data_IF_229051480815
#
_entry.id   IF_229051480815
#
_cell.length_a   1.000
_cell.length_b   1.000
_cell.length_c   1.000
_cell.angle_alpha   90.00
_cell.angle_beta   90.00
_cell.angle_gamma   90.00
#
_symmetry.space_group_name_H-M   'P 1'
#
loop_
_entity.id
_entity.type
_entity.pdbx_description
1 polymer ?
#
# COMPACT_ATOMS: atom_id res chain seq x y z
N UNK A 1 12.39 -20.31 15.32
CA UNK A 1 11.39 -21.65 14.79
C UNK A 1 10.50 -21.28 13.81
N UNK A 2 10.83 -21.77 13.06
CA UNK A 2 9.87 -20.86 11.42
C UNK A 2 8.71 -22.06 11.42
N UNK A 3 7.83 -21.07 10.83
CA UNK A 3 6.72 -21.91 10.16
C UNK A 3 6.48 -20.74 8.82
N UNK A 4 7.16 -20.50 7.35
CA UNK A 4 6.96 -20.87 6.50
C UNK A 4 5.93 -21.63 5.74
N UNK A 5 4.32 -20.74 5.60
CA UNK A 5 3.99 -21.57 5.26
C UNK A 5 3.84 -21.74 3.80
N UNK A 6 4.21 -21.99 2.79
CA UNK A 6 4.36 -22.35 1.31
C UNK A 6 3.68 -22.93 0.82
N UNK A 7 2.65 -22.89 0.03
CA UNK A 7 1.89 -23.45 -0.91
C UNK A 7 2.36 -23.79 -1.70
N UNK A 8 2.87 -25.09 -2.03
CA UNK A 8 3.12 -26.17 -3.26
C UNK A 8 1.97 -26.90 -3.29
N UNK A 9 1.35 -26.88 -3.90
CA UNK A 9 0.07 -27.75 -4.36
C UNK A 9 0.91 -29.00 -4.66
N UNK A 10 0.82 -29.79 -3.59
CA UNK A 10 1.12 -31.89 -4.03
C UNK A 10 0.46 -32.46 -3.46
N UNK A 11 -0.48 -33.55 -4.02
CA UNK A 11 -1.54 -34.61 -3.28
C UNK A 11 -0.39 -35.40 -2.81
N UNK A 12 -0.99 -35.62 -1.57
CA UNK A 12 -0.73 -37.27 -0.88
C UNK A 12 -1.76 -37.59 0.82
N UNK A 13 -2.60 -37.41 1.17
CA UNK A 13 -3.33 -38.22 1.91
C UNK A 13 -1.95 -38.76 3.41
N UNK A 14 -2.97 -38.94 4.40
CA UNK A 14 -2.64 -39.60 6.27
C UNK A 14 -2.22 -39.30 7.22
N UNK A 15 -2.23 -39.57 8.08
CA UNK A 15 -2.05 -38.80 9.58
C UNK A 15 -1.27 -39.33 10.57
N UNK A 16 -1.85 -38.57 11.99
CA UNK A 16 -1.55 -38.78 13.26
C UNK A 16 -0.68 -38.19 13.95
N UNK A 17 -0.55 -37.78 15.58
CA UNK A 17 -1.86 -37.72 16.22
C UNK A 17 -0.73 -37.21 17.33
N UNK A 18 -1.77 -36.73 18.40
CA UNK A 18 -0.94 -36.31 20.57
C UNK A 18 0.12 -35.54 20.60
N UNK A 19 0.35 -34.89 21.64
CA UNK A 19 -0.39 -34.64 23.08
C UNK A 19 0.55 -34.28 24.21
N UNK A 20 0.76 -33.51 24.66
CA UNK A 20 1.08 -33.96 26.71
C UNK A 20 2.26 -33.03 26.58
N UNK A 21 2.58 -32.23 27.71
CA UNK A 21 2.53 -31.34 28.69
C UNK A 21 3.92 -31.03 29.48
N UNK A 22 3.56 -30.24 30.40
CA UNK A 22 4.13 -29.70 31.65
C UNK A 22 5.64 -29.11 31.99
N UNK A 23 5.99 -27.59 32.51
CA UNK A 23 6.61 -27.21 33.47
C UNK A 23 8.38 -27.43 33.78
N UNK A 24 8.76 -26.38 34.84
CA UNK A 24 9.68 -26.52 35.66
C UNK A 24 10.44 -25.25 35.70
N UNK A 25 9.69 -24.65 37.15
CA UNK A 25 10.63 -23.63 37.48
C UNK A 25 11.45 -24.24 38.84
N UNK A 26 12.62 -23.79 39.19
CA UNK A 26 12.62 -22.56 40.42
C UNK A 26 13.91 -22.35 40.72
N UNK A 27 14.05 -20.99 41.25
CA UNK A 27 14.95 -20.46 42.59
C UNK A 27 15.76 -19.35 42.23
N UNK A 28 15.26 -18.07 43.04
CA UNK A 28 16.20 -17.41 43.73
C UNK A 28 17.19 -16.37 43.35
N UNK A 29 17.27 -15.25 43.46
CA UNK A 29 18.04 -13.96 44.57
C UNK A 29 18.78 -12.76 44.40
N UNK A 30 17.81 -11.77 44.84
CA UNK A 30 18.46 -10.22 45.82
C UNK A 30 18.51 -9.14 44.61
N UNK A 31 17.83 -8.43 45.62
CA UNK A 31 18.17 -6.76 45.77
C UNK A 31 17.55 -5.99 44.49
N UNK A 32 17.19 -5.08 44.58
CA UNK A 32 17.36 -3.27 44.71
C UNK A 32 16.35 -2.28 44.72
N UNK A 33 16.24 -1.41 45.62
CA UNK A 33 16.34 0.46 45.58
C UNK A 33 14.78 -0.07 45.18
N UNK A 34 13.86 0.85 46.15
CA UNK A 34 12.97 2.28 46.22
C UNK A 34 13.49 3.72 45.52
N UNK A 35 12.68 3.89 44.33
CA UNK A 35 12.87 5.61 43.54
C UNK A 35 11.31 5.59 43.40
N UNK A 36 10.71 6.46 44.00
CA UNK A 36 9.55 6.90 43.23
C UNK A 36 9.35 8.41 42.67
N UNK A 37 9.05 8.22 41.51
CA UNK A 37 9.16 9.31 40.55
C UNK A 37 7.58 10.33 40.05
N UNK A 38 7.39 10.92 40.76
CA UNK A 38 6.41 11.53 40.56
C UNK A 38 6.38 12.23 39.42
N UNK A 39 6.06 12.23 38.48
CA UNK A 39 5.82 13.48 37.01
C UNK A 39 4.64 14.09 36.89
N UNK A 40 4.59 14.93 37.35
CA UNK A 40 2.87 15.63 36.89
C UNK A 40 3.10 15.38 35.32
N UNK A 41 1.45 14.89 34.94
CA UNK A 41 1.12 14.55 33.93
C UNK A 41 0.69 16.28 33.41
N UNK A 42 1.27 16.21 32.21
CA UNK A 42 1.46 17.52 31.39
C UNK A 42 0.67 16.87 30.07
N UNK A 43 -0.47 16.55 29.77
CA UNK A 43 -1.58 15.94 28.54
C UNK A 43 -1.33 17.50 27.53
N UNK A 44 -1.53 17.37 25.99
CA UNK A 44 -1.48 18.19 25.22
C UNK A 44 -0.17 18.40 24.53
N UNK A 45 0.00 17.41 23.49
CA UNK A 45 -0.35 17.71 21.94
C UNK A 45 -0.67 15.94 21.75
N UNK A 46 -1.65 15.73 21.43
CA UNK A 46 -2.19 15.16 20.43
C UNK A 46 -1.64 15.12 18.83
N UNK A 47 -0.60 14.55 18.80
CA UNK A 47 -0.78 14.99 17.38
C UNK A 47 -1.34 13.20 16.87
N UNK A 48 -2.87 13.55 16.69
CA UNK A 48 -3.71 12.09 15.81
C UNK A 48 -2.62 12.17 14.45
N UNK A 49 -1.61 11.77 14.19
CA UNK A 49 -1.04 11.47 12.94
C UNK A 49 -2.08 10.13 12.28
N UNK A 50 -3.34 10.97 11.70
CA UNK A 50 -4.36 10.69 10.91
C UNK A 50 -3.57 9.77 9.88
N UNK A 51 -3.02 8.66 9.64
CA UNK A 51 -2.26 8.90 8.01
C UNK A 51 -2.99 8.15 7.48
N UNK A 52 -3.97 8.71 6.62
CA UNK A 52 -4.66 8.94 5.54
C UNK A 52 -4.57 8.27 4.07
N UNK A 53 -4.25 7.20 4.16
CA UNK A 53 -3.71 6.63 2.56
C UNK A 53 -4.96 6.02 1.95
N UNK A 54 -4.91 6.77 1.08
CA UNK A 54 -4.31 6.22 0.02
C UNK A 54 -3.40 7.68 -0.56
N UNK A 55 -1.78 7.53 -0.97
CA UNK A 55 -0.91 8.06 -1.42
C UNK A 55 -0.64 7.20 -1.88
N UNK A 56 -0.17 7.82 -3.23
CA UNK A 56 0.81 7.20 -3.94
C UNK A 56 2.49 8.06 -3.86
N UNK A 57 3.44 6.75 -3.91
CA UNK A 57 4.73 7.63 -3.83
C UNK A 57 5.41 6.97 -5.55
N UNK A 58 5.81 7.83 -6.06
CA UNK A 58 6.19 7.41 -7.07
C UNK A 58 8.26 7.92 -7.48
N UNK A 59 9.06 7.40 -6.35
CA UNK A 59 10.03 6.88 -6.68
C UNK A 59 11.09 7.37 -8.27
N UNK A 60 11.30 7.95 -8.88
CA UNK A 60 12.29 8.37 -10.03
C UNK A 60 13.71 8.32 -9.72
N UNK A 61 14.49 6.98 -9.61
CA UNK A 61 15.62 7.27 -9.46
C UNK A 61 16.89 7.95 -10.14
N UNK A 62 16.34 8.14 -11.82
CA UNK A 62 16.83 9.15 -12.70
C UNK A 62 16.68 10.26 -12.76
N UNK A 63 16.19 11.04 -11.48
CA UNK A 63 16.42 12.61 -11.38
C UNK A 63 16.08 12.73 -9.87
N UNK A 64 16.65 10.93 -9.10
CA UNK A 64 17.17 11.10 -7.64
C UNK A 64 16.11 11.98 -6.32
N UNK A 65 14.94 11.69 -6.96
CA UNK A 65 13.39 12.38 -6.42
C UNK A 65 12.30 11.55 -6.31
N UNK A 66 11.30 11.92 -5.67
CA UNK A 66 9.54 10.99 -5.56
C UNK A 66 9.07 12.35 -6.07
N UNK A 67 7.78 11.75 -6.26
CA UNK A 67 6.24 12.38 -6.17
C UNK A 67 5.49 11.61 -5.74
N UNK A 68 4.32 12.33 -5.15
CA UNK A 68 2.87 11.81 -4.33
C UNK A 68 2.19 12.46 -4.45
N UNK A 69 0.96 12.05 -4.73
CA UNK A 69 -0.32 12.09 -4.59
C UNK A 69 -1.46 11.39 -3.64
N UNK A 70 -2.53 11.88 -3.82
CA UNK A 70 -3.72 11.34 -3.08
C UNK A 70 -5.07 10.78 -4.09
N UNK A 71 -5.29 10.24 -4.09
CA UNK A 71 -6.83 9.53 -4.85
C UNK A 71 -7.70 9.20 -3.60
N UNK A 72 -8.58 10.71 -3.74
CA UNK A 72 -10.06 10.65 -2.76
C UNK A 72 -11.29 10.17 -3.48
N UNK A 73 -12.00 9.75 -3.18
CA UNK A 73 -13.38 9.73 -3.70
C UNK A 73 -14.26 8.68 -2.72
N UNK A 74 -15.38 8.43 -2.70
CA UNK A 74 -16.39 8.04 -1.76
C UNK A 74 -15.61 6.67 -1.27
N UNK A 75 -16.28 5.81 -0.31
CA UNK A 75 -16.00 4.30 -0.19
C UNK A 75 -17.01 3.41 -1.21
N UNK A 76 -16.34 2.53 -1.75
CA UNK A 76 -16.70 1.81 -2.34
C UNK A 76 -16.15 1.83 -3.91
N UNK A 77 -15.54 3.09 -4.29
CA UNK A 77 -15.33 3.58 -5.28
C UNK A 77 -14.18 2.05 -5.49
N UNK A 78 -14.18 1.89 -7.42
CA UNK A 78 -12.69 0.82 -7.66
C UNK A 78 -12.20 1.22 -8.85
N UNK A 79 -10.81 1.78 -8.30
CA UNK A 79 -9.78 2.22 -9.29
C UNK A 79 -9.36 1.68 -9.98
N UNK A 80 -8.75 1.73 -10.95
CA UNK A 80 -7.66 1.02 -11.91
C UNK A 80 -6.46 1.66 -11.91
N UNK A 81 -5.06 1.18 -10.73
CA UNK A 81 -4.49 1.24 -10.76
C UNK A 81 -3.10 0.71 -11.82
N UNK A 82 -3.11 -0.48 -12.62
CA UNK A 82 -2.46 -1.26 -13.54
C UNK A 82 -3.31 -1.91 -14.62
N UNK A 83 -2.90 -1.97 -15.74
CA UNK A 83 -3.16 -2.51 -16.71
C UNK A 83 -2.23 -2.30 -17.87
N UNK A 84 -2.38 -3.62 -18.25
CA UNK A 84 -0.72 -4.14 -19.25
C UNK A 84 -1.37 -4.78 -19.90
N UNK A 85 -2.12 -4.51 -21.29
CA UNK A 85 -3.06 -5.01 -21.94
C UNK A 85 -2.13 -6.24 -23.11
N UNK A 86 -0.95 -6.15 -23.05
CA UNK A 86 0.05 -7.27 -23.55
C UNK A 86 0.47 -8.00 -22.71
N UNK A 87 0.66 -8.50 -21.58
CA UNK A 87 0.85 -9.45 -20.20
C UNK A 87 -0.62 -10.07 -19.96
N UNK A 88 -1.67 -8.78 -19.88
CA UNK A 88 -2.57 -9.55 -19.82
C UNK A 88 -3.00 -8.97 -18.39
N UNK A 89 -2.14 -8.38 -17.77
CA UNK A 89 -1.84 -8.01 -16.31
C UNK A 89 -2.62 -6.71 -15.63
N UNK A 90 -3.70 -6.57 -14.78
CA UNK A 90 -4.30 -5.90 -14.23
C UNK A 90 -4.66 -5.97 -12.73
N UNK A 91 -4.09 -4.56 -12.02
CA UNK A 91 -4.66 -4.55 -10.94
C UNK A 91 -5.76 -3.28 -10.64
N UNK A 92 -6.70 -3.71 -9.78
CA UNK A 92 -7.49 -2.76 -9.37
C UNK A 92 -7.81 -2.28 -7.55
N UNK A 93 -8.14 -1.62 -6.75
CA UNK A 93 -7.98 -1.41 -5.87
C UNK A 93 -9.69 -0.43 -5.35
N UNK A 94 -10.32 -1.56 -4.32
CA UNK A 94 -11.57 -0.83 -4.11
C UNK A 94 -11.35 -0.20 -2.54
N UNK A 95 -11.57 1.16 -2.75
CA UNK A 95 -12.01 1.93 -1.33
C UNK A 95 -12.85 1.60 -0.56
N UNK A 96 -12.53 1.88 1.02
CA UNK A 96 -13.04 1.57 2.03
C UNK A 96 -13.12 2.99 2.64
N UNK A 97 -14.31 3.13 3.66
CA UNK A 97 -14.27 4.46 4.71
C UNK A 97 -14.06 4.60 5.94
N UNK A 98 -13.58 5.45 6.72
CA UNK A 98 -13.97 5.44 8.36
C UNK A 98 -14.54 4.29 8.87
N UNK A 99 -14.61 3.81 9.88
CA UNK A 99 -15.69 2.98 10.60
C UNK A 99 -16.45 3.49 11.14
N UNK A 100 -16.72 5.02 11.87
CA UNK A 100 -17.12 5.96 11.88
C UNK A 100 -17.34 7.13 10.84
N UNK A 101 -18.19 7.93 10.41
CA UNK A 101 -18.73 8.84 9.47
C UNK A 101 -18.61 9.93 10.87
N UNK A 102 -17.79 10.80 11.29
CA UNK A 102 -17.76 12.28 11.32
C UNK A 102 -19.42 12.85 11.11
N UNK A 103 -20.16 13.42 11.72
CA UNK A 103 -21.02 14.59 11.10
C UNK A 103 -20.20 15.90 11.20
N UNK A 104 -19.75 16.06 9.50
CA UNK A 104 -19.41 17.42 9.19
C UNK A 104 -17.71 17.22 9.00
N UNK A 105 -17.24 16.59 8.83
CA UNK A 105 -15.78 16.05 8.57
C UNK A 105 -15.99 15.44 7.31
N UNK A 106 -14.25 15.26 6.71
CA UNK A 106 -14.26 14.99 5.16
C UNK A 106 -14.39 13.44 5.90
N UNK A 107 -14.74 12.21 5.28
CA UNK A 107 -14.32 11.00 5.30
C UNK A 107 -12.91 10.58 4.78
N UNK A 108 -12.12 9.84 5.23
CA UNK A 108 -10.99 9.28 4.79
C UNK A 108 -11.16 8.25 4.23
N UNK A 109 -10.84 7.80 3.03
CA UNK A 109 -10.97 6.73 2.42
C UNK A 109 -9.59 5.77 2.41
N UNK A 110 -9.46 4.46 2.06
CA UNK A 110 -8.49 3.70 2.08
C UNK A 110 -8.54 2.52 1.48
N UNK A 111 -7.37 2.03 0.65
CA UNK A 111 -7.84 0.30 0.11
C UNK A 111 -8.21 -0.18 1.10
N UNK A 112 -8.97 -1.35 0.79
CA UNK A 112 -9.91 -2.76 1.87
C UNK A 112 -9.55 -3.51 0.79
N UNK A 113 -9.91 -3.46 -0.28
CA UNK A 113 -9.26 -4.60 -1.95
C UNK A 113 -8.78 -4.24 -2.90
N UNK A 114 -8.32 -5.41 -2.61
CA UNK A 114 -7.18 -5.69 -4.11
C UNK A 114 -7.91 -6.20 -5.00
N UNK A 115 -8.30 -6.33 -6.59
CA UNK A 115 -8.30 -7.55 -7.09
C UNK A 115 -7.15 -7.57 -8.25
N UNK A 116 -6.39 -8.89 -8.37
CA UNK A 116 -5.04 -8.67 -9.37
C UNK A 116 -5.54 -10.00 -10.54
N UNK A 117 -5.60 -9.66 -11.54
CA UNK A 117 -5.56 -10.31 -12.48
C UNK A 117 -4.75 -10.90 -13.54
N UNK A 118 -4.37 -11.79 -14.32
CA UNK A 118 -3.20 -12.26 -15.29
C UNK A 118 -3.97 -13.12 -15.94
N UNK A 119 -4.46 -12.35 -17.13
CA UNK A 119 -5.58 -12.85 -18.01
C UNK A 119 -4.84 -14.16 -18.89
N UNK A 120 -3.88 -14.22 -19.46
CA UNK A 120 -2.95 -14.87 -20.11
C UNK A 120 -3.03 -16.47 -19.19
N UNK A 121 -2.62 -16.25 -17.92
CA UNK A 121 -2.61 -17.76 -17.11
C UNK A 121 -3.79 -18.08 -16.30
N UNK A 122 -5.01 -17.23 -16.66
CA UNK A 122 -6.48 -17.30 -16.08
C UNK A 122 -6.46 -17.14 -14.56
N UNK A 123 -5.81 -16.35 -14.36
CA UNK A 123 -5.45 -16.48 -12.16
C UNK A 123 -6.19 -14.72 -11.97
N UNK A 124 -7.05 -14.69 -10.97
CA UNK A 124 -7.63 -13.84 -10.26
C UNK A 124 -7.04 -13.75 -8.97
N UNK A 125 -6.67 -13.12 -8.08
CA UNK A 125 -6.48 -12.79 -6.82
C UNK A 125 -7.37 -11.84 -6.28
N UNK A 126 -8.04 -12.13 -5.26
CA UNK A 126 -8.64 -10.98 -4.64
C UNK A 126 -8.13 -10.71 -3.02
N UNK A 127 -7.39 -9.90 -2.95
CA UNK A 127 -6.98 -9.76 -1.05
C UNK A 127 -7.81 -8.67 -0.84
N UNK A 128 -8.09 -8.99 0.76
CA UNK A 128 -8.99 -8.06 1.76
C UNK A 128 -8.20 -7.65 2.63
N UNK A 129 -8.22 -7.11 4.15
CA UNK A 129 -7.71 -7.02 5.25
C UNK A 129 -7.67 -8.05 5.73
N UNK A 130 -8.28 -9.20 5.92
CA UNK A 130 -8.98 -10.21 6.16
C UNK A 130 -8.56 -11.18 5.90
N UNK A 131 -8.63 -11.66 4.25
CA UNK A 131 -8.46 -12.67 3.67
C UNK A 131 -8.22 -13.00 2.38
N UNK A 132 -7.13 -13.52 1.70
CA UNK A 132 -6.54 -13.60 0.18
C UNK A 132 -7.51 -15.10 -0.47
N UNK A 133 -8.37 -14.88 -1.53
CA UNK A 133 -8.28 -15.79 -2.56
C UNK A 133 -7.97 -15.80 -3.70
N UNK A 134 -7.65 -17.16 -3.92
CA UNK A 134 -7.23 -17.26 -5.41
C UNK A 134 -7.99 -18.02 -6.22
N UNK A 135 -8.01 -17.40 -7.24
CA UNK A 135 -8.60 -18.47 -8.70
C UNK A 135 -7.87 -18.71 -9.78
N UNK A 136 -7.99 -20.00 -10.10
CA UNK A 136 -6.97 -20.38 -11.17
C UNK A 136 -7.39 -20.96 -11.93
N UNK A 137 -7.55 -21.08 -13.17
CA UNK A 137 -8.29 -21.87 -14.35
C UNK A 137 -7.57 -22.79 -14.54
N UNK A 138 -7.79 -24.32 -14.84
CA UNK A 138 -6.73 -25.33 -14.71
C UNK A 138 -6.00 -25.25 -16.33
N UNK A 139 -5.82 -24.64 -16.74
CA UNK A 139 -5.19 -24.28 -18.29
C UNK A 139 -3.68 -23.85 -18.08
N UNK A 140 -3.52 -23.34 -17.33
CA UNK A 140 -1.88 -22.48 -17.07
C UNK A 140 -1.52 -22.90 -15.90
N UNK A 141 -0.26 -23.64 -15.24
CA UNK A 141 0.36 -23.95 -13.95
C UNK A 141 1.72 -23.14 -13.52
N UNK A 142 2.31 -21.88 -13.59
CA UNK A 142 3.11 -21.43 -13.04
C UNK A 142 3.07 -20.30 -12.15
N UNK A 143 2.55 -20.14 -10.83
CA UNK A 143 2.62 -18.57 -10.23
C UNK A 143 3.08 -19.51 -8.70
N UNK A 144 4.03 -18.74 -8.51
CA UNK A 144 4.62 -18.67 -7.13
C UNK A 144 3.67 -17.66 -6.12
N UNK A 145 3.05 -17.87 -5.67
CA UNK A 145 2.17 -17.09 -4.60
C UNK A 145 2.95 -17.02 -3.29
N UNK A 146 3.80 -16.02 -2.43
CA UNK A 146 4.54 -16.15 -1.27
C UNK A 146 3.48 -15.09 -0.09
N UNK A 147 2.81 -15.82 0.55
CA UNK A 147 1.98 -15.14 1.83
C UNK A 147 3.04 -15.06 2.66
N UNK A 148 3.70 -14.11 3.21
CA UNK A 148 4.62 -13.62 4.54
C UNK A 148 3.48 -13.65 5.58
N UNK A 149 4.27 -14.34 6.62
CA UNK A 149 3.85 -14.08 8.16
C UNK A 149 3.60 -12.19 8.58
N UNK A 150 4.30 -11.75 7.84
CA UNK A 150 4.91 -10.59 8.13
C UNK A 150 3.66 -9.06 8.27
N UNK A 151 2.64 -9.80 7.68
CA UNK A 151 1.34 -9.06 7.41
C UNK A 151 1.66 -8.43 6.08
N UNK A 152 2.42 -8.49 5.11
CA UNK A 152 2.31 -8.56 3.97
C UNK A 152 2.77 -9.50 3.49
N UNK A 153 1.34 -9.64 1.83
CA UNK A 153 1.38 -10.51 0.71
C UNK A 153 2.24 -10.12 -0.46
N UNK A 154 3.49 -11.02 -0.78
CA UNK A 154 3.96 -11.00 -1.54
C UNK A 154 3.65 -11.40 -2.83
N UNK A 155 3.22 -10.89 -3.82
CA UNK A 155 2.67 -12.21 -5.23
C UNK A 155 3.73 -11.91 -6.03
N UNK A 156 4.34 -12.60 -6.26
CA UNK A 156 5.36 -12.89 -7.44
C UNK A 156 4.74 -14.41 -8.03
N UNK A 157 4.61 -13.59 -9.63
CA UNK A 157 3.93 -14.66 -11.10
C UNK A 157 5.21 -14.64 -11.45
N UNK A 158 5.82 -15.96 -11.99
CA UNK A 158 6.82 -16.14 -12.55
C UNK A 158 7.01 -15.46 -14.04
N UNK A 159 8.10 -15.36 -14.17
CA UNK A 159 7.94 -14.25 -14.78
C UNK A 159 7.37 -12.94 -15.27
N UNK A 160 6.27 -12.27 -14.46
CA UNK A 160 5.58 -10.97 -14.13
C UNK A 160 6.34 -10.11 -13.05
N UNK A 161 5.34 -9.23 -13.23
CA UNK A 161 5.44 -7.83 -12.20
C UNK A 161 5.74 -8.46 -10.98
N UNK A 162 6.52 -7.57 -10.18
CA UNK A 162 6.40 -8.09 -8.29
C UNK A 162 5.67 -6.43 -7.67
N UNK A 163 4.88 -7.10 -6.73
CA UNK A 163 4.57 -6.29 -6.10
C UNK A 163 4.11 -7.04 -4.69
N UNK A 164 3.97 -6.21 -3.54
CA UNK A 164 3.65 -6.33 -2.27
C UNK A 164 1.98 -5.67 -1.77
N UNK A 165 1.80 -6.34 -1.05
CA UNK A 165 0.06 -5.65 -0.71
C UNK A 165 0.78 -6.12 0.77
N UNK A 166 0.28 -4.70 1.68
CA UNK A 166 0.62 -4.81 3.08
C UNK A 166 -0.38 -4.48 3.70
N UNK A 167 -0.98 -5.25 4.70
CA UNK A 167 -1.74 -4.84 5.61
C UNK A 167 -1.80 -4.21 6.82
N UNK A 168 -2.03 -2.89 6.69
CA UNK A 168 -1.81 -1.91 8.16
C UNK A 168 -2.74 -2.11 9.04
N UNK A 169 -2.70 -2.78 10.61
CA UNK A 169 -3.49 -2.86 11.30
C UNK A 169 -3.58 -1.60 12.29
N UNK A 170 -4.80 -1.59 12.23
CA UNK A 170 -5.01 -0.16 13.43
C UNK A 170 -5.60 -1.33 14.28
N UNK A 171 -5.16 -0.24 15.80
CA UNK A 171 -5.76 -0.71 17.18
C UNK A 171 -7.34 -1.33 17.20
N UNK A 172 -7.22 -2.21 17.44
CA UNK A 172 -9.17 -2.93 17.29
C UNK A 172 -10.49 -1.85 17.52
N UNK A 173 -9.54 -1.23 19.20
CA UNK A 173 -10.71 0.02 19.89
C UNK A 173 -10.50 1.49 19.06
N UNK A 174 -9.84 1.47 17.94
CA UNK A 174 -9.46 2.84 17.38
C UNK A 174 -10.97 3.47 16.95
N UNK A 175 -11.30 4.43 17.02
CA UNK A 175 -12.75 4.67 17.27
C UNK A 175 -13.08 5.36 15.64
N UNK A 176 -12.18 5.44 15.16
CA UNK A 176 -12.29 6.01 13.60
C UNK A 176 -11.65 5.15 12.65
N UNK A 177 -10.52 4.91 12.70
CA UNK A 177 -9.96 4.50 11.57
C UNK A 177 -10.10 2.58 11.51
N UNK A 178 -9.85 2.08 10.35
CA UNK A 178 -9.82 0.61 10.57
C UNK A 178 -8.63 -0.39 9.51
N UNK A 179 -8.25 -1.47 9.97
CA UNK A 179 -7.41 -1.96 8.85
C UNK A 179 -7.77 -1.53 7.79
N UNK A 180 -6.43 -1.48 6.76
CA UNK A 180 -6.52 -0.82 4.96
C UNK A 180 -5.40 -1.87 4.57
N UNK A 181 -5.43 -1.76 3.49
CA UNK A 181 -4.36 -2.36 2.45
C UNK A 181 -3.53 -1.00 1.57
N UNK A 182 -1.99 -1.18 2.02
CA UNK A 182 -1.07 -0.79 0.72
C UNK A 182 -0.96 -1.52 -0.20
N UNK A 183 -0.66 -0.78 -1.34
CA UNK A 183 -0.29 -1.25 -2.44
C UNK A 183 1.25 -0.86 -2.86
N UNK A 184 2.33 -1.65 -3.04
CA UNK A 184 3.43 -1.21 -4.02
C UNK A 184 3.93 -2.21 -4.85
N UNK A 185 4.82 -1.54 -5.60
CA UNK A 185 5.12 -1.73 -6.81
C UNK A 185 7.28 -2.18 -6.42
N UNK A 186 7.54 -3.23 -6.32
CA UNK A 186 9.09 -3.55 -6.29
C UNK A 186 9.47 -3.52 -7.65
N UNK A 187 8.85 -4.30 -8.78
CA UNK A 187 9.79 -4.32 -9.68
C UNK A 187 9.00 -4.40 -10.77
N UNK A 188 9.16 -3.11 -11.70
CA UNK A 188 7.88 -2.79 -13.13
C UNK A 188 8.49 -3.43 -14.60
N UNK A 189 10.10 -3.82 -14.55
CA UNK A 189 10.97 -3.91 -15.66
C UNK A 189 9.65 -5.38 -16.40
N UNK A 190 9.01 -6.09 -15.88
CA UNK A 190 8.22 -6.70 -16.95
C UNK A 190 6.71 -6.44 -17.61
N UNK A 191 6.45 -5.25 -16.89
CA UNK A 191 5.46 -4.62 -17.95
C UNK A 191 5.47 -3.69 -19.17
N UNK A 192 4.84 -4.16 -20.26
CA UNK A 192 5.33 -3.58 -21.22
C UNK A 192 4.88 -2.20 -21.56
N UNK A 193 5.77 -1.31 -22.74
CA UNK A 193 5.95 0.05 -22.89
C UNK A 193 3.72 0.58 -23.04
N UNK A 194 3.00 -0.33 -22.62
CA UNK A 194 1.32 -0.18 -22.72
C UNK A 194 0.87 -0.19 -21.85
N UNK A 195 1.59 -0.70 -20.90
CA UNK A 195 1.19 -0.83 -19.68
C UNK A 195 0.59 0.98 -18.83
N UNK A 196 -0.99 1.32 -18.20
CA UNK A 196 -1.57 2.51 -17.89
C UNK A 196 -1.98 2.04 -17.14
N UNK A 197 -3.19 2.88 -16.26
CA UNK A 197 -4.09 3.14 -14.82
C UNK A 197 -3.19 4.23 -13.97
N UNK A 198 -3.75 4.39 -13.19
CA UNK A 198 -2.83 5.80 -12.01
C UNK A 198 -2.06 5.64 -11.95
N UNK A 199 -1.32 4.42 -11.41
CA UNK A 199 0.04 4.59 -11.20
C UNK A 199 0.81 3.64 -12.25
N UNK A 200 -0.10 3.02 -13.09
CA UNK A 200 0.90 2.46 -14.24
C UNK A 200 1.55 2.96 -15.43
N UNK A 201 0.85 4.61 -15.45
CA UNK A 201 1.54 5.30 -16.44
C UNK A 201 2.49 6.02 -16.00
N UNK A 202 3.51 5.52 -14.81
CA UNK A 202 4.09 5.96 -14.08
C UNK A 202 5.85 5.09 -14.30
N UNK A 203 5.19 3.67 -14.93
CA UNK A 203 6.64 2.28 -14.77
C UNK A 203 7.36 3.13 -15.79
N UNK A 204 7.41 3.66 -16.67
CA UNK A 204 8.61 4.33 -17.79
C UNK A 204 8.78 5.76 -17.20
N UNK A 205 8.51 6.06 -15.83
CA UNK A 205 9.17 7.25 -15.61
C UNK A 205 8.41 8.29 -16.05
N UNK A 206 8.41 9.63 -15.27
CA UNK A 206 8.09 11.05 -15.77
C UNK A 206 8.73 11.89 -15.55
N UNK A 207 9.28 12.91 -16.40
CA UNK A 207 10.14 13.80 -16.76
C UNK A 207 9.30 15.20 -15.51
N UNK A 208 10.14 15.57 -14.73
CA UNK A 208 9.56 17.03 -14.27
C UNK A 208 10.45 18.11 -13.96
N UNK A 209 10.83 19.32 -13.66
CA UNK A 209 11.50 20.25 -13.32
C UNK A 209 10.70 21.19 -11.88
N UNK A 210 11.39 21.08 -11.63
CA UNK A 210 10.86 22.10 -10.27
C UNK A 210 11.47 23.61 -10.10
N UNK A 211 10.90 24.23 -9.64
CA UNK A 211 11.42 26.18 -9.89
C UNK A 211 10.77 26.74 -8.55
N UNK A 212 11.30 28.11 -8.64
CA UNK A 212 10.29 28.80 -7.69
C UNK A 212 10.25 28.21 -6.01
N UNK A 213 11.08 27.88 -5.91
CA UNK A 213 11.22 27.65 -3.83
C UNK A 213 11.00 28.49 -3.23
N UNK A 214 9.58 28.59 -2.12
CA UNK A 214 9.12 29.68 -1.44
C UNK A 214 9.06 28.68 0.52
N UNK A 215 9.71 28.97 1.18
CA UNK A 215 10.05 28.51 2.12
C UNK A 215 8.68 28.67 2.52
N UNK A 216 7.45 27.76 3.17
CA UNK A 216 6.43 27.24 3.54
C UNK A 216 6.00 27.90 5.01
N UNK A 217 5.27 27.85 5.14
CA UNK A 217 4.73 28.30 6.92
C UNK A 217 5.41 27.24 7.95
N UNK A 218 5.54 26.04 7.54
CA UNK A 218 6.71 24.74 7.82
C UNK A 218 7.83 24.79 6.89
N UNK A 219 9.15 25.05 7.12
CA UNK A 219 10.56 24.64 7.15
C UNK A 219 10.61 23.51 6.37
N UNK A 220 9.91 22.48 7.01
CA UNK A 220 9.99 21.01 6.58
C UNK A 220 8.80 21.18 5.31
N UNK A 221 8.26 21.62 4.62
CA UNK A 221 7.06 21.42 3.76
C UNK A 221 7.28 23.01 2.81
N UNK A 222 8.17 22.99 2.15
CA UNK A 222 8.09 24.03 1.26
C UNK A 222 7.30 23.85 0.16
N UNK A 223 6.84 24.85 -0.19
CA UNK A 223 5.53 25.16 -1.97
C UNK A 223 6.76 25.46 -3.14
N UNK A 224 6.59 24.80 -3.59
CA UNK A 224 7.45 25.32 -5.26
C UNK A 224 6.26 25.17 -6.05
N UNK A 225 6.53 25.17 -7.86
CA UNK A 225 6.28 25.11 -9.05
C UNK A 225 6.65 24.64 -10.02
N UNK A 226 6.09 23.22 -9.65
CA UNK A 226 6.65 22.50 -11.12
C UNK A 226 6.32 22.23 -12.40
N UNK A 227 6.93 21.94 -13.14
CA UNK A 227 6.30 21.90 -14.60
C UNK A 227 6.76 20.38 -15.07
N UNK A 228 5.45 19.74 -14.83
CA UNK A 228 5.22 18.24 -15.98
C UNK A 228 4.28 17.80 -16.92
N UNK A 229 5.03 17.22 -18.02
CA UNK A 229 3.59 16.89 -18.95
C UNK A 229 3.00 18.30 -19.55
N UNK A 230 3.58 19.37 -19.78
CA UNK A 230 3.18 20.45 -20.38
C UNK A 230 2.57 21.40 -19.43
N UNK A 231 1.92 20.75 -18.04
CA UNK A 231 1.20 21.29 -16.91
C UNK A 231 2.25 21.97 -16.39
N UNK A 232 2.08 23.58 -15.65
CA UNK A 232 2.64 24.06 -14.12
C UNK A 232 1.41 23.48 -12.73
N UNK A 233 2.38 23.30 -12.11
CA UNK A 233 1.54 22.77 -11.25
C UNK A 233 2.03 23.09 -9.74
N UNK A 234 1.01 23.57 -8.69
CA UNK A 234 1.78 24.08 -7.18
C UNK A 234 1.82 22.64 -6.84
N UNK A 235 2.99 22.61 -5.94
CA UNK A 235 3.55 21.45 -5.05
C UNK A 235 4.00 21.58 -3.64
N UNK A 236 4.04 20.52 -3.05
CA UNK A 236 4.26 20.71 -1.29
C UNK A 236 5.23 19.36 -1.43
N UNK A 237 6.47 19.91 -0.70
CA UNK A 237 7.47 18.98 -0.03
C UNK A 237 6.86 18.54 1.40
N UNK A 238 7.35 17.10 1.34
CA UNK A 238 7.32 16.73 1.99
C UNK A 238 7.46 14.98 2.63
N UNK A 239 7.30 14.77 3.50
CA UNK A 239 7.66 13.60 4.07
C UNK A 239 6.54 12.11 3.84
N UNK A 240 6.53 11.26 3.17
CA UNK A 240 6.14 10.13 3.80
C UNK A 240 6.42 8.76 3.93
N UNK A 241 5.58 8.01 4.42
CA UNK A 241 5.95 6.66 4.72
C UNK A 241 6.04 5.82 3.41
N UNK A 242 6.76 5.02 3.06
CA UNK A 242 7.14 3.94 2.10
C UNK A 242 7.63 2.29 2.74
N UNK A 243 6.33 1.33 2.69
CA UNK A 243 6.71 0.45 2.95
C UNK A 243 7.66 -0.73 2.72
N UNK A 244 7.76 -0.09 0.93
CA UNK A 244 8.28 -1.22 0.13
C UNK A 244 9.75 -1.86 0.52
N UNK A 245 10.37 -1.15 1.06
CA UNK A 245 11.91 -1.58 1.39
C UNK A 245 11.85 -2.12 3.20
N UNK A 246 10.97 -1.71 3.70
CA UNK A 246 10.93 -2.08 5.38
C UNK A 246 9.75 -1.93 5.86
N UNK A 247 8.68 -3.42 5.73
CA UNK A 247 7.24 -3.73 5.38
C UNK A 247 6.91 -3.15 7.49
N UNK A 248 7.82 -3.20 8.28
CA UNK A 248 7.93 -3.52 9.39
C UNK A 248 7.91 -1.88 10.25
N UNK A 249 8.87 -0.78 9.86
CA UNK A 249 9.20 0.32 10.44
C UNK A 249 8.77 1.76 9.10
N UNK A 250 8.21 1.16 7.90
CA UNK A 250 8.26 1.89 6.66
C UNK A 250 9.62 2.84 6.69
N UNK A 251 9.88 3.28 6.13
CA UNK A 251 11.42 4.42 5.86
C UNK A 251 10.57 5.79 4.84
N UNK A 252 11.07 6.84 5.51
CA UNK A 252 10.75 8.50 5.24
C UNK A 252 11.41 8.43 3.59
N UNK A 253 10.61 8.61 2.58
CA UNK A 253 10.66 9.54 1.87
C UNK A 253 10.61 11.02 1.28
N UNK A 254 11.10 11.89 1.23
CA UNK A 254 10.97 13.21 0.66
C UNK A 254 10.63 12.97 -0.51
N UNK A 255 9.51 13.78 -0.82
CA UNK A 255 8.37 13.10 -2.48
C UNK A 255 7.96 15.04 -2.45
N UNK A 256 7.84 15.67 -3.48
CA UNK A 256 6.44 16.79 -3.71
C UNK A 256 5.39 15.98 -3.97
N UNK A 257 4.44 16.95 -2.85
CA UNK A 257 2.71 16.58 -2.97
C UNK A 257 2.35 17.22 -4.43
N UNK A 258 1.60 16.29 -5.39
CA UNK A 258 0.24 16.77 -5.91
C UNK A 258 -0.58 16.84 -5.57
N UNK A 259 -1.50 17.90 -5.63
CA UNK A 259 -2.72 18.44 -4.65
C UNK A 259 -3.58 17.97 -5.96
N UNK A 260 -5.36 18.27 -5.14
CA UNK A 260 -6.08 17.93 -6.59
C UNK A 260 -5.87 16.10 -6.76
N UNK A 261 -5.89 15.43 -6.30
CA UNK A 261 -5.90 14.01 -6.69
C UNK A 261 -4.98 13.45 -7.83
N UNK A 262 -3.69 14.52 -7.72
CA UNK A 262 -2.85 14.54 -9.00
C UNK A 262 -2.97 14.72 -10.39
N UNK A 263 -3.98 15.79 -10.21
CA UNK A 263 -4.84 16.68 -11.69
C UNK A 263 -3.43 16.88 -12.41
N UNK A 264 -3.30 16.80 -13.67
CA UNK A 264 -2.37 17.43 -14.51
C UNK A 264 -1.09 16.60 -14.53
N UNK A 265 -0.75 15.79 -13.28
CA UNK A 265 0.28 14.82 -13.40
C UNK A 265 -0.20 13.62 -14.01
N UNK A 266 -1.51 13.01 -13.52
CA UNK A 266 -1.85 12.08 -14.35
C UNK A 266 -2.28 12.41 -15.56
N UNK A 267 -2.25 11.42 -16.54
CA UNK A 267 -2.82 11.28 -18.28
C UNK A 267 -4.33 11.93 -18.24
N UNK A 268 -5.30 12.07 -17.17
CA UNK A 268 -6.63 12.02 -17.39
C UNK A 268 -7.27 12.95 -16.04
N UNK A 269 -8.42 12.76 -16.22
CA UNK A 269 -9.20 13.04 -14.70
C UNK A 269 -9.39 11.42 -13.90
N UNK A 270 -9.50 11.89 -12.06
CA UNK A 270 -9.53 10.92 -11.53
C UNK A 270 -10.79 9.35 -12.35
N UNK A 271 -11.54 10.30 -12.69
CA UNK A 271 -12.87 9.61 -13.09
C UNK A 271 -12.60 8.99 -14.08
N UNK A 272 -11.86 8.94 -15.14
CA UNK A 272 -11.07 7.63 -15.44
C UNK A 272 -10.62 6.43 -15.72
N UNK A 273 -10.56 6.50 -14.63
CA UNK A 273 -9.88 5.20 -13.75
C UNK A 273 -10.63 4.46 -13.31
N UNK A 274 -11.97 4.99 -12.86
CA UNK A 274 -12.97 4.39 -11.99
C UNK A 274 -13.71 2.73 -12.99
N UNK A 275 -13.62 1.66 -12.26
CA UNK A 275 -14.26 0.90 -12.68
C UNK A 275 -15.21 -0.15 -12.20
N UNK A 276 -16.30 -0.54 -12.96
CA UNK A 276 -17.67 -1.20 -12.24
C UNK A 276 -17.61 -2.24 -11.00
N UNK A 277 -16.19 -3.28 -11.49
CA UNK A 277 -16.28 -4.43 -10.85
C UNK A 277 -14.47 -4.79 -10.59
N UNK A 278 -14.09 -5.46 -8.94
CA UNK A 278 -12.76 -5.45 -8.76
C UNK A 278 -11.96 -6.25 -9.81
N UNK A 279 -12.75 -7.06 -10.72
CA UNK A 279 -12.14 -7.94 -11.40
C UNK A 279 -12.31 -7.31 -12.88
N UNK A 280 -12.97 -6.40 -13.30
CA UNK A 280 -13.13 -5.18 -14.61
C UNK A 280 -11.96 -5.50 -15.14
N UNK A 281 -11.50 -6.23 -16.67
CA UNK A 281 -10.54 -5.87 -17.35
C UNK A 281 -10.66 -4.96 -18.42
N UNK A 282 -10.37 -4.05 -18.46
CA UNK A 282 -10.07 -3.03 -19.94
C UNK A 282 -9.85 -3.32 -21.24
#
# INVERSE_FOLDING_TARGET
MDYAVGYSLLSSSYPVLGGVTDDILPVLLSTFFYITLIYPFTLFLKVLAADGDPHFIIELPDQDDALCFNINDKPGTIFNLVTDPLTGFVVNGQTIGDKKMISGSTTHTYFGHFGIIHEEFGIRVMVTTREITVLVFPSFSSMDLQVTKDRSLTVSLRNSVKFVIILHKVWKEHPYHQDYLGFYTLDSHLLSQRVHGVIGQFFHGVNFEVSNLVEGQDPDKPDAIMFVKGHTLKVTRGWQRDFRKNVKNGENVSCWFIHNNGTGLIDGVLTDYIVSDIFSTV
#
